data_IF_515029123870
#
_entry.id   IF_515029123870
#
_cell.length_a   1.000
_cell.length_b   1.000
_cell.length_c   1.000
_cell.angle_alpha   90.00
_cell.angle_beta   90.00
_cell.angle_gamma   90.00
#
_symmetry.space_group_name_H-M   'P 1'
#
loop_
_entity.id
_entity.type
_entity.pdbx_description
1 polymer ?
#
# COMPACT_ATOMS: atom_id res chain seq x y z
N UNK A 1 -1.47 -26.14 6.02
CA UNK A 1 -2.25 -24.84 6.72
C UNK A 1 -1.24 -23.44 5.92
N UNK A 2 -2.33 -22.62 5.05
CA UNK A 2 -1.37 -21.83 4.14
C UNK A 2 -0.76 -20.64 4.26
N UNK A 3 -0.44 -20.27 2.52
CA UNK A 3 0.78 -19.52 2.76
C UNK A 3 0.25 -17.98 3.12
N UNK A 4 -1.04 -17.57 3.37
CA UNK A 4 -2.00 -16.55 3.19
C UNK A 4 -1.69 -15.06 3.77
N UNK A 5 -0.14 -15.39 4.36
CA UNK A 5 0.17 -13.54 4.47
C UNK A 5 2.23 -13.30 4.53
N UNK A 6 2.53 -14.55 3.12
CA UNK A 6 3.74 -14.41 2.70
C UNK A 6 4.32 -13.24 2.27
N UNK A 7 3.83 -12.32 1.91
CA UNK A 7 4.34 -10.91 1.56
C UNK A 7 4.31 -10.27 2.43
N UNK A 8 3.27 -9.56 3.92
CA UNK A 8 3.43 -9.00 4.39
C UNK A 8 4.56 -8.57 5.40
N UNK A 9 5.58 -9.32 5.83
CA UNK A 9 6.58 -9.75 6.26
C UNK A 9 7.16 -8.83 5.31
N UNK A 10 7.93 -9.15 4.20
CA UNK A 10 8.34 -8.28 3.52
C UNK A 10 8.15 -6.93 3.32
N UNK A 11 6.97 -6.91 2.81
CA UNK A 11 6.23 -5.22 3.08
C UNK A 11 6.76 -4.15 4.37
N UNK A 12 6.64 -4.72 5.83
CA UNK A 12 7.15 -4.13 7.03
C UNK A 12 8.64 -3.78 6.51
N UNK A 13 9.11 -4.84 5.94
CA UNK A 13 10.77 -4.33 6.05
C UNK A 13 11.02 -3.34 5.02
N UNK A 14 10.43 -3.24 4.18
CA UNK A 14 10.64 -2.40 2.99
C UNK A 14 9.94 -0.86 3.30
N UNK A 15 9.31 -0.75 4.00
CA UNK A 15 8.23 0.15 4.46
C UNK A 15 9.76 0.51 5.93
N UNK A 16 9.87 -0.40 6.37
CA UNK A 16 10.98 0.47 7.25
C UNK A 16 12.43 1.07 6.84
N UNK A 17 13.14 0.31 5.60
CA UNK A 17 14.13 0.75 4.96
C UNK A 17 13.81 2.43 4.22
N UNK A 18 12.21 2.54 3.38
CA UNK A 18 12.06 3.79 2.89
C UNK A 18 11.94 4.76 4.17
N UNK A 19 11.36 4.39 5.21
CA UNK A 19 11.81 5.45 6.60
C UNK A 19 13.43 5.87 6.82
N UNK A 20 13.86 4.71 6.75
CA UNK A 20 15.57 5.11 7.01
C UNK A 20 15.85 6.25 6.02
N UNK A 21 16.03 5.88 4.76
CA UNK A 21 16.60 6.79 4.14
C UNK A 21 15.87 7.77 3.75
N UNK A 22 14.61 8.26 4.11
CA UNK A 22 13.76 9.75 4.10
C UNK A 22 14.67 10.12 5.05
N UNK A 23 14.29 9.63 6.36
CA UNK A 23 15.02 10.46 7.46
C UNK A 23 16.79 10.97 7.38
N UNK A 24 17.15 9.84 6.81
CA UNK A 24 19.20 10.07 6.51
C UNK A 24 18.75 11.09 5.52
N UNK A 25 18.09 11.54 4.66
CA UNK A 25 18.07 12.83 3.77
C UNK A 25 18.76 11.83 2.35
N UNK A 26 19.02 10.41 2.15
CA UNK A 26 18.77 10.21 0.97
C UNK A 26 18.47 9.88 0.06
N UNK A 27 16.76 9.23 0.29
CA UNK A 27 16.25 9.46 -1.04
C UNK A 27 14.69 9.69 -0.41
N UNK A 28 13.69 9.41 -0.86
CA UNK A 28 12.16 10.18 -0.69
C UNK A 28 11.72 8.84 -1.72
N UNK A 29 11.34 7.75 -1.36
CA UNK A 29 11.13 6.59 -1.69
C UNK A 29 9.35 6.36 -1.27
N UNK A 30 8.34 5.83 -2.09
CA UNK A 30 7.16 5.82 -1.41
C UNK A 30 6.30 4.77 -2.39
N UNK A 31 5.62 3.97 -1.59
CA UNK A 31 4.90 3.05 -1.46
C UNK A 31 3.30 3.63 -2.67
N UNK A 32 2.94 2.91 -3.83
CA UNK A 32 1.83 3.47 -4.36
C UNK A 32 0.85 2.70 -3.92
N UNK A 33 -0.31 2.96 -3.12
CA UNK A 33 -1.25 2.69 -2.22
C UNK A 33 -2.22 1.84 -3.19
N UNK A 34 -2.76 0.77 -3.05
CA UNK A 34 -3.62 -0.34 -3.55
C UNK A 34 -4.97 0.75 -4.45
N UNK A 35 -4.86 0.66 -5.34
CA UNK A 35 -6.15 1.16 -5.96
C UNK A 35 -7.22 1.10 -6.10
N UNK A 36 -7.89 1.57 -5.63
CA UNK A 36 -9.39 1.37 -5.49
C UNK A 36 -10.57 2.94 -5.69
N UNK A 37 -11.77 1.64 -6.93
CA UNK A 37 -12.29 2.41 -7.26
C UNK A 37 -13.71 2.89 -5.81
N UNK A 38 -13.49 4.03 -5.17
CA UNK A 38 -14.73 4.06 -4.13
C UNK A 38 -16.08 4.05 -5.06
N UNK A 39 -17.45 3.20 -4.38
CA UNK A 39 -18.38 3.30 -4.85
C UNK A 39 -19.40 3.84 -3.87
N UNK A 40 -19.79 3.76 -2.80
CA UNK A 40 -20.25 4.67 -1.96
C UNK A 40 -19.51 5.55 -0.35
N UNK A 41 -19.36 6.47 -0.37
CA UNK A 41 -18.92 7.22 1.00
C UNK A 41 -20.12 7.59 2.26
N UNK A 42 -19.67 7.74 3.48
CA UNK A 42 -20.46 8.62 4.16
C UNK A 42 -19.68 9.47 4.40
N UNK A 43 -19.30 11.25 4.27
CA UNK A 43 -18.38 11.64 4.70
C UNK A 43 -16.93 11.16 4.60
N UNK A 44 -16.52 11.53 5.33
CA UNK A 44 -15.07 10.56 5.20
C UNK A 44 -14.55 9.39 4.88
N UNK A 45 -15.39 8.22 5.71
CA UNK A 45 -15.42 7.37 5.57
C UNK A 45 -16.12 6.72 4.36
N UNK A 46 -15.16 5.71 3.80
CA UNK A 46 -15.45 4.75 2.60
C UNK A 46 -16.23 3.60 2.97
N UNK A 47 -17.23 3.77 2.38
CA UNK A 47 -18.17 2.14 2.78
C UNK A 47 -18.11 0.71 1.90
N UNK A 48 -17.94 1.23 0.69
CA UNK A 48 -17.87 0.69 -0.25
C UNK A 48 -16.89 0.79 -1.37
N UNK A 49 -15.95 -0.04 -1.71
CA UNK A 49 -15.09 0.21 -2.60
C UNK A 49 -15.35 -1.04 -3.12
N UNK A 50 -14.03 -1.29 -4.78
CA UNK A 50 -13.67 -2.43 -5.24
C UNK A 50 -12.52 -1.88 -5.79
N UNK A 51 -11.77 -3.41 -5.24
CA UNK A 51 -9.92 -2.76 -6.02
C UNK A 51 -9.51 -2.99 -7.52
N UNK A 52 -8.88 -1.91 -7.75
CA UNK A 52 -8.77 -2.13 -8.78
C UNK A 52 -7.48 -3.02 -9.34
N UNK A 53 -7.08 -3.57 -10.50
CA UNK A 53 -6.27 -4.03 -10.78
C UNK A 53 -5.34 -3.36 -11.73
N UNK A 54 -4.26 -2.58 -11.08
CA UNK A 54 -2.85 -1.91 -12.60
C UNK A 54 -2.48 -2.54 -13.62
N UNK A 55 -2.82 -2.55 -14.72
CA UNK A 55 -2.43 -3.03 -15.73
C UNK A 55 -1.06 -2.18 -16.32
N UNK A 56 -0.30 -3.23 -16.11
CA UNK A 56 1.25 -2.53 -16.47
C UNK A 56 1.29 -3.04 -18.22
N UNK A 57 1.33 -2.00 -18.52
CA UNK A 57 1.28 -1.94 -19.78
C UNK A 57 2.94 -2.40 -20.50
#
# INVERSE_FOLDING_TARGET
MGLGNRGMAFEIIINLANEMYQRGGVALINKRPTPVKVLKSKGVRVVLSVTMKLRVK
#
